data_IF_913454359022
#
_entry.id   IF_913454359022
#
_cell.length_a   1.000
_cell.length_b   1.000
_cell.length_c   1.000
_cell.angle_alpha   90.00
_cell.angle_beta   90.00
_cell.angle_gamma   90.00
#
_symmetry.space_group_name_H-M   'P 1'
#
loop_
_entity.id
_entity.type
_entity.pdbx_description
1 polymer ?
#
# COMPACT_ATOMS: atom_id res chain seq x y z
N UNK A 1 -36.06 -3.31 -1.93
CA UNK A 1 -34.86 -4.27 -1.88
C UNK A 1 -33.71 -3.23 -1.89
N UNK A 2 -33.34 -2.29 -1.79
CA UNK A 2 -32.17 -1.60 -3.05
C UNK A 2 -31.25 -1.06 -1.67
N UNK A 3 -31.85 -1.33 -0.19
CA UNK A 3 -30.75 -0.12 0.82
C UNK A 3 -29.55 -1.19 1.38
N UNK A 4 -30.02 -2.95 1.12
CA UNK A 4 -29.08 -3.67 1.57
C UNK A 4 -27.77 -4.25 0.67
N UNK A 5 -28.04 -4.07 -0.69
CA UNK A 5 -26.93 -4.38 -1.89
C UNK A 5 -26.12 -2.79 -1.57
N UNK A 6 -26.29 -1.57 -1.03
CA UNK A 6 -25.35 -0.48 -1.02
C UNK A 6 -24.64 -0.46 0.52
N UNK A 7 -25.13 -1.21 1.31
CA UNK A 7 -24.10 -1.54 2.51
C UNK A 7 -23.25 -2.46 2.12
N UNK A 8 -23.42 -3.59 1.79
CA UNK A 8 -22.24 -4.55 1.12
C UNK A 8 -21.07 -4.03 0.56
N UNK A 9 -21.57 -3.59 -0.61
CA UNK A 9 -21.00 -2.50 -1.30
C UNK A 9 -19.80 -1.78 -0.07
N UNK A 10 -20.59 -0.95 0.28
CA UNK A 10 -19.74 0.42 1.16
C UNK A 10 -18.70 -0.75 1.90
N UNK A 11 -19.68 -1.71 2.53
CA UNK A 11 -18.38 -2.12 3.76
C UNK A 11 -17.48 -3.07 3.15
N UNK A 12 -17.29 -3.69 2.34
CA UNK A 12 -16.66 -4.81 0.88
C UNK A 12 -15.48 -3.24 0.78
N UNK A 13 -15.60 -2.03 0.30
CA UNK A 13 -14.95 -1.03 -0.04
C UNK A 13 -14.11 -0.74 0.98
N UNK A 14 -14.85 -0.27 2.50
CA UNK A 14 -14.35 0.18 3.50
C UNK A 14 -12.81 -1.03 4.22
N UNK A 15 -13.34 -2.32 3.83
CA UNK A 15 -12.32 -3.49 4.14
C UNK A 15 -11.15 -3.67 3.35
N UNK A 16 -11.37 -3.44 1.59
CA UNK A 16 -10.43 -3.41 0.95
C UNK A 16 -9.44 -1.85 1.24
N UNK A 17 -9.49 -1.17 1.20
CA UNK A 17 -9.54 0.51 1.64
C UNK A 17 -8.43 0.41 2.99
N UNK A 18 -8.92 0.04 4.42
CA UNK A 18 -7.96 -0.39 5.85
C UNK A 18 -6.90 -1.22 5.38
N UNK A 19 -7.14 -2.84 4.34
CA UNK A 19 -6.24 -3.38 4.40
C UNK A 19 -5.04 -3.21 3.47
N UNK A 20 -5.52 -2.57 2.33
CA UNK A 20 -4.13 -1.81 1.59
C UNK A 20 -3.55 -0.38 2.66
N UNK A 21 -4.07 0.62 3.18
CA UNK A 21 -3.90 1.24 3.83
C UNK A 21 -2.62 0.70 5.17
N UNK A 22 -3.14 -0.56 5.93
CA UNK A 22 -2.11 -1.27 6.54
C UNK A 22 -1.28 -2.15 6.00
N UNK A 23 -1.00 -2.35 5.04
CA UNK A 23 0.28 -2.88 4.01
C UNK A 23 0.97 -1.86 3.76
N UNK A 24 0.66 -0.54 3.63
CA UNK A 24 2.04 0.48 3.55
C UNK A 24 2.58 1.33 4.79
N UNK A 25 1.61 0.45 6.05
CA UNK A 25 2.01 1.47 7.26
C UNK A 25 3.09 0.03 7.84
N UNK A 26 3.01 -1.58 6.77
CA UNK A 26 3.69 -2.43 7.25
C UNK A 26 4.75 -2.46 6.43
N UNK A 27 4.89 -2.02 5.48
CA UNK A 27 6.20 -1.71 4.35
C UNK A 27 7.11 -0.34 4.41
N UNK A 28 6.28 0.51 5.07
CA UNK A 28 6.96 1.91 5.01
C UNK A 28 8.17 1.72 6.30
N UNK A 29 7.86 0.69 7.58
CA UNK A 29 9.55 1.10 8.63
C UNK A 29 10.56 -0.15 7.91
N UNK A 30 10.07 -0.78 6.67
CA UNK A 30 11.22 -1.58 6.07
C UNK A 30 12.24 -0.81 5.31
N UNK A 31 11.54 0.06 4.19
CA UNK A 31 12.17 1.24 3.56
C UNK A 31 13.33 1.89 4.56
N UNK A 32 13.09 2.08 5.64
CA UNK A 32 13.94 2.89 6.40
C UNK A 32 14.92 1.85 7.21
N UNK A 33 14.42 0.67 7.30
CA UNK A 33 15.00 -0.20 7.39
C UNK A 33 16.57 -0.54 6.66
N UNK A 34 15.97 -0.50 5.17
CA UNK A 34 16.74 -0.57 4.33
C UNK A 34 17.86 0.41 4.09
N UNK A 35 17.17 1.84 4.24
CA UNK A 35 18.07 3.11 3.88
C UNK A 35 19.24 2.81 5.06
N UNK A 36 19.41 2.61 6.43
CA UNK A 36 20.06 2.61 7.61
C UNK A 36 20.90 1.44 7.26
N UNK A 37 20.46 -0.10 6.89
CA UNK A 37 21.76 -1.10 6.68
C UNK A 37 22.05 -0.69 5.55
N UNK A 38 21.96 0.29 4.77
CA UNK A 38 23.33 0.36 3.42
C UNK A 38 24.07 1.76 3.55
N UNK A 39 23.93 2.06 5.35
CA UNK A 39 25.05 2.74 6.03
C UNK A 39 25.59 2.27 7.06
N UNK A 40 25.00 1.19 7.72
CA UNK A 40 25.47 0.27 8.59
C UNK A 40 26.49 -1.10 7.90
N UNK A 41 26.28 -1.02 6.73
CA UNK A 41 26.79 -2.60 5.89
C UNK A 41 26.56 -2.06 4.92
N UNK A 42 27.94 -0.93 3.98
CA UNK A 42 28.00 -0.71 3.02
C UNK A 42 28.22 -1.68 2.15
N UNK A 43 28.81 -2.84 1.83
CA UNK A 43 29.24 -4.12 1.32
C UNK A 43 27.85 -4.77 0.78
N UNK A 44 27.20 -4.52 1.64
CA UNK A 44 25.96 -5.30 1.18
C UNK A 44 25.08 -4.04 0.30
N UNK A 45 25.19 -2.78 0.08
CA UNK A 45 24.58 -2.05 -0.16
C UNK A 45 23.80 -1.86 -1.45
N UNK A 46 24.19 -2.90 -2.56
CA UNK A 46 23.31 -3.08 -3.87
C UNK A 46 22.31 -4.05 -3.73
N UNK A 47 22.43 -5.06 -2.48
CA UNK A 47 21.97 -5.64 -2.90
C UNK A 47 20.11 -4.76 -1.71
N UNK A 48 20.81 -3.81 -0.97
CA UNK A 48 19.49 -3.10 0.16
C UNK A 48 19.29 -2.40 -0.69
N UNK A 49 19.51 -1.73 -1.88
CA UNK A 49 18.96 -1.04 -2.70
C UNK A 49 18.16 -2.11 -3.77
N UNK A 50 18.13 -2.98 -4.17
CA UNK A 50 17.50 -3.74 -4.74
C UNK A 50 15.86 -3.99 -4.01
N UNK A 51 16.24 -4.26 -2.75
CA UNK A 51 15.05 -4.37 -1.53
C UNK A 51 14.15 -2.86 -1.37
N UNK A 52 14.79 -2.02 -1.33
CA UNK A 52 13.95 -0.85 -1.08
C UNK A 52 13.34 -0.39 -2.66
N UNK A 53 13.75 -0.65 -3.77
CA UNK A 53 12.96 -0.26 -5.07
C UNK A 53 11.99 -1.41 -5.20
N UNK A 54 12.55 -2.75 -4.54
CA UNK A 54 11.47 -3.04 -4.59
C UNK A 54 9.74 -2.53 -4.03
N UNK A 55 10.16 -2.69 -2.88
CA UNK A 55 9.42 -1.84 -2.05
C UNK A 55 8.72 -0.70 -2.08
N UNK A 56 9.45 0.19 -2.82
CA UNK A 56 9.24 1.28 -3.47
C UNK A 56 7.96 1.24 -4.33
N UNK A 57 8.20 0.21 -5.50
CA UNK A 57 7.12 0.10 -6.20
C UNK A 57 6.38 -0.43 -5.45
N UNK A 58 5.99 -1.41 -4.55
CA UNK A 58 5.07 -2.66 -3.96
C UNK A 58 4.36 -0.76 -3.32
N UNK A 59 4.59 0.02 -2.54
CA UNK A 59 3.93 0.70 -2.17
C UNK A 59 3.56 1.53 -2.70
N UNK A 60 4.23 2.25 -3.68
CA UNK A 60 3.36 2.92 -5.13
C UNK A 60 2.24 1.91 -5.80
N UNK A 61 2.22 1.16 -5.93
CA UNK A 61 0.89 -0.01 -6.46
C UNK A 61 0.31 0.30 -5.49
N UNK A 62 0.47 0.28 -4.18
CA UNK A 62 -0.64 -0.08 -3.29
C UNK A 62 -1.49 1.41 -3.21
N UNK A 63 -0.66 2.59 -3.39
CA UNK A 63 -1.33 3.69 -3.52
C UNK A 63 -2.01 3.71 -4.39
N UNK A 64 -1.69 3.67 -5.90
CA UNK A 64 -2.71 3.74 -7.13
C UNK A 64 -3.82 2.74 -6.85
N UNK A 65 -3.75 2.13 -6.02
CA UNK A 65 -5.53 0.89 -6.28
C UNK A 65 -6.05 1.55 -5.37
N UNK A 66 -5.37 2.02 -4.03
CA UNK A 66 -6.55 2.92 -3.24
C UNK A 66 -6.90 4.15 -3.73
N UNK A 67 -5.98 5.07 -4.88
CA UNK A 67 -6.44 6.17 -5.53
C UNK A 67 -7.26 5.35 -7.17
N UNK A 68 -7.14 4.22 -7.45
CA UNK A 68 -8.62 4.31 -8.10
C UNK A 68 -10.02 3.49 -7.11
N UNK A 69 -9.35 2.98 -6.36
CA UNK A 69 -10.58 2.53 -5.37
C UNK A 69 -11.40 3.68 -4.76
N UNK A 70 -10.96 4.76 -4.36
CA UNK A 70 -11.44 6.45 -4.12
C UNK A 70 -12.43 7.04 -5.39
N UNK A 71 -11.77 6.42 -6.63
CA UNK A 71 -12.40 7.11 -7.90
C UNK A 71 -13.55 6.19 -8.48
N UNK A 72 -13.57 5.48 -7.85
CA UNK A 72 -14.48 3.67 -8.47
C UNK A 72 -15.38 4.45 -7.31
N UNK A 73 -15.54 4.39 -5.60
CA UNK A 73 -16.46 4.55 -5.12
C UNK A 73 -16.66 6.07 -5.41
N UNK A 74 -16.45 7.27 -6.00
CA UNK A 74 -16.96 8.41 -6.17
C UNK A 74 -17.59 8.66 -7.23
N UNK A 75 -17.74 7.69 -8.51
CA UNK A 75 -18.53 7.30 -9.38
C UNK A 75 -19.80 6.49 -8.95
N UNK A 76 -19.68 5.89 -8.03
CA UNK A 76 -21.26 4.75 -8.04
C UNK A 76 -22.01 6.02 -6.64
N UNK A 77 -21.35 6.84 -6.15
CA UNK A 77 -22.11 7.69 -5.21
C UNK A 77 -22.99 8.50 -5.86
#
# INVERSE_FOLDING_TARGET
MSQLNVSVIQFGYHQTQKTLQQRIQELQPLLTQYEQLMKDEPEFRYQYELERDSLTHQIREIQWQLENLSLAASQVA
#
